data_IF_648680883520
#
_entry.id   IF_648680883520
#
_cell.length_a   1.000
_cell.length_b   1.000
_cell.length_c   1.000
_cell.angle_alpha   90.00
_cell.angle_beta   90.00
_cell.angle_gamma   90.00
#
_symmetry.space_group_name_H-M   'P 1'
#
loop_
_entity.id
_entity.type
_entity.pdbx_description
1 polymer ?
#
# COMPACT_ATOMS: atom_id res chain seq x y z
N UNK A 1 -21.04 11.16 -14.87
CA UNK A 1 -20.83 10.32 -15.85
C UNK A 1 -19.39 10.80 -16.11
N UNK A 2 -18.77 11.59 -17.17
CA UNK A 2 -17.97 12.36 -17.51
C UNK A 2 -16.46 12.28 -16.75
N UNK A 3 -16.73 13.05 -15.35
CA UNK A 3 -15.52 12.72 -14.71
C UNK A 3 -14.80 11.44 -14.43
N UNK A 4 -15.75 10.89 -14.07
CA UNK A 4 -15.08 9.07 -13.35
C UNK A 4 -14.57 8.70 -15.13
N UNK A 5 -15.15 8.77 -16.14
CA UNK A 5 -14.94 8.61 -17.36
C UNK A 5 -13.25 8.96 -17.85
N UNK A 6 -13.45 10.59 -17.38
CA UNK A 6 -11.67 10.93 -17.63
C UNK A 6 -11.07 10.81 -16.29
N UNK A 7 -11.25 10.45 -15.24
CA UNK A 7 -10.52 9.91 -14.36
C UNK A 7 -9.98 8.58 -14.79
N UNK A 8 -10.79 7.33 -14.56
CA UNK A 8 -10.45 6.28 -15.34
C UNK A 8 -9.41 5.96 -16.26
N UNK A 9 -9.35 6.93 -17.70
CA UNK A 9 -8.66 6.69 -18.17
C UNK A 9 -7.00 7.30 -18.04
N UNK A 10 -6.97 7.97 -17.07
CA UNK A 10 -6.24 8.38 -16.13
C UNK A 10 -5.46 7.14 -14.63
N UNK A 11 -6.23 6.46 -14.73
CA UNK A 11 -6.06 5.62 -13.28
C UNK A 11 -5.15 4.22 -13.87
N UNK A 12 -4.72 3.52 -12.76
CA UNK A 12 -4.13 1.99 -13.04
C UNK A 12 -5.29 1.30 -11.97
N UNK A 13 -5.34 0.48 -12.67
CA UNK A 13 -6.57 -1.07 -12.06
C UNK A 13 -5.41 -1.50 -11.01
N UNK A 14 -5.89 -1.77 -10.03
CA UNK A 14 -5.36 -2.55 -8.78
C UNK A 14 -5.29 -3.96 -9.36
N UNK A 15 -3.68 -4.27 -8.51
CA UNK A 15 -3.28 -5.73 -8.76
C UNK A 15 -4.84 -6.11 -8.44
N UNK A 16 -4.38 -7.68 -9.22
CA UNK A 16 -5.92 -8.47 -8.85
C UNK A 16 -5.07 -9.83 -8.06
N UNK A 17 -4.00 -9.80 -7.09
CA UNK A 17 -3.30 -10.78 -6.69
C UNK A 17 -3.61 -10.84 -5.32
N UNK A 18 -3.24 -11.91 -4.44
CA UNK A 18 -3.37 -11.94 -3.31
C UNK A 18 -2.42 -11.66 -1.97
N UNK A 19 -1.29 -10.54 -2.66
CA UNK A 19 -0.40 -10.07 -1.95
C UNK A 19 -0.93 -8.75 -2.29
N UNK A 20 -2.00 -8.07 -2.66
CA UNK A 20 -2.49 -6.36 -2.26
C UNK A 20 -3.19 -6.55 -0.71
N UNK A 21 -3.55 -7.82 -0.55
CA UNK A 21 -4.06 -7.42 0.65
C UNK A 21 -3.69 -7.45 1.97
N UNK A 22 -1.96 -7.07 1.47
CA UNK A 22 -1.26 -7.32 2.64
C UNK A 22 -0.59 -5.54 2.74
N UNK A 23 -0.83 -4.88 1.49
CA UNK A 23 -0.67 -3.67 1.01
C UNK A 23 -1.14 -2.72 1.80
N UNK A 24 -2.85 -2.88 1.82
CA UNK A 24 -3.41 -1.69 2.59
C UNK A 24 -3.47 -1.13 4.04
N UNK A 25 -2.85 -2.00 4.72
CA UNK A 25 -2.44 -1.81 6.14
C UNK A 25 -1.17 -0.87 6.45
N UNK A 26 -0.43 -1.53 5.85
CA UNK A 26 0.86 -0.69 6.19
C UNK A 26 0.87 0.70 5.37
N UNK A 27 0.41 0.52 4.30
CA UNK A 27 0.13 2.09 3.26
C UNK A 27 -0.88 2.75 4.01
N UNK A 28 -2.01 2.65 4.62
CA UNK A 28 -2.69 3.80 5.61
C UNK A 28 -1.90 4.09 7.18
N UNK A 29 -1.38 3.14 8.04
CA UNK A 29 -0.54 3.69 8.89
C UNK A 29 0.47 4.75 8.52
N UNK A 30 1.35 4.28 7.28
CA UNK A 30 2.34 5.01 6.66
C UNK A 30 1.97 6.87 6.40
N UNK A 31 0.58 6.94 5.75
CA UNK A 31 -0.29 8.06 5.74
C UNK A 31 -0.59 8.83 7.31
N UNK A 32 -0.98 7.90 8.02
CA UNK A 32 -1.30 8.84 9.06
C UNK A 32 -0.13 9.18 9.74
N UNK A 33 0.82 8.12 10.01
CA UNK A 33 2.09 8.75 10.89
C UNK A 33 2.69 10.21 10.09
N UNK A 34 2.52 10.00 8.70
CA UNK A 34 3.53 11.18 7.81
C UNK A 34 2.33 12.38 8.19
N UNK A 35 1.10 12.16 8.49
CA UNK A 35 0.20 13.70 8.25
C UNK A 35 -0.36 13.89 9.68
N UNK A 36 -0.17 12.94 10.90
CA UNK A 36 -0.35 13.72 11.74
C UNK A 36 1.32 14.10 12.45
N UNK A 37 2.43 14.24 11.77
CA UNK A 37 3.85 14.33 12.08
C UNK A 37 4.43 13.58 13.02
N UNK A 38 4.19 12.41 13.24
CA UNK A 38 4.58 11.37 14.14
C UNK A 38 5.79 10.96 13.67
N UNK A 39 5.96 10.98 12.25
CA UNK A 39 7.36 10.47 11.60
C UNK A 39 7.52 11.37 10.15
N UNK A 40 8.69 11.31 10.00
CA UNK A 40 8.82 11.82 8.44
C UNK A 40 8.52 11.12 7.53
N UNK A 41 7.88 12.05 6.21
CA UNK A 41 7.00 10.61 5.47
C UNK A 41 7.90 10.04 4.63
N UNK A 42 9.20 10.31 4.11
CA UNK A 42 10.17 9.32 3.69
C UNK A 42 10.40 7.86 4.88
N UNK A 43 10.83 8.58 6.24
CA UNK A 43 10.70 7.10 7.09
C UNK A 43 9.07 6.34 7.35
N UNK A 44 8.35 7.34 7.43
CA UNK A 44 6.98 6.07 7.78
C UNK A 44 6.53 5.51 6.24
N UNK A 45 7.01 5.61 5.35
CA UNK A 45 6.66 4.82 3.83
C UNK A 45 8.09 4.05 3.71
N UNK A 46 9.19 4.18 4.52
CA UNK A 46 10.49 3.06 4.02
C UNK A 46 9.60 2.01 5.13
N UNK A 47 9.08 2.13 5.82
CA UNK A 47 8.83 1.58 7.22
C UNK A 47 8.04 0.47 6.48
N UNK A 48 6.59 1.07 5.94
CA UNK A 48 5.44 0.35 5.41
C UNK A 48 6.38 -0.10 4.09
N UNK A 49 7.20 -0.17 3.18
CA UNK A 49 7.64 -1.10 2.68
C UNK A 49 7.92 -2.16 2.47
N UNK A 50 9.12 -1.87 4.17
CA UNK A 50 9.54 -3.12 4.90
C UNK A 50 8.15 -4.18 5.54
N UNK A 51 7.39 -3.56 5.55
CA UNK A 51 6.92 -4.04 6.43
C UNK A 51 5.71 -4.71 5.43
N UNK A 52 5.51 -4.23 4.63
CA UNK A 52 4.80 -5.19 3.27
C UNK A 52 5.62 -6.18 2.64
N UNK A 53 7.12 -6.08 2.22
CA UNK A 53 7.47 -7.26 2.01
C UNK A 53 7.89 -8.10 2.74
N UNK A 54 8.16 -7.90 4.41
CA UNK A 54 7.99 -8.86 5.09
C UNK A 54 6.74 -9.98 5.21
N UNK A 55 5.20 -9.10 5.10
CA UNK A 55 4.20 -9.65 5.32
C UNK A 55 3.83 -10.62 4.07
N UNK A 56 4.35 -10.29 2.86
CA UNK A 56 4.53 -10.93 1.55
C UNK A 56 4.91 -12.43 1.68
N UNK A 57 6.86 -12.37 2.00
CA UNK A 57 7.04 -13.33 2.59
C UNK A 57 6.71 -13.97 3.31
N UNK A 58 6.23 -13.78 4.55
CA UNK A 58 5.74 -14.47 5.39
C UNK A 58 4.20 -15.48 4.76
N UNK A 59 3.48 -14.88 4.38
CA UNK A 59 2.15 -15.16 3.22
C UNK A 59 2.80 -16.34 2.21
N UNK A 60 3.60 -15.96 1.80
CA UNK A 60 4.28 -16.93 0.47
C UNK A 60 5.10 -18.24 1.35
N UNK A 61 5.96 -17.86 2.40
CA UNK A 61 6.20 -19.28 3.42
C UNK A 61 5.45 -19.93 3.81
N UNK A 62 3.80 -19.49 4.08
CA UNK A 62 3.13 -20.01 4.85
C UNK A 62 2.06 -20.71 3.40
N UNK A 63 2.30 -20.39 2.43
CA UNK A 63 1.72 -21.03 1.12
C UNK A 63 2.46 -22.60 0.57
N UNK A 64 3.43 -22.56 0.81
CA UNK A 64 4.40 -24.25 0.78
C UNK A 64 4.39 -24.96 1.63
#
# INVERSE_FOLDING_TARGET
ASAVAIQSARAVAMPGIPEMGEVWGPANAALELSLTGKQAPQAALDNAVKQITMQIEAMQASNQ
#
